data_IF_032849596116
#
_entry.id   IF_032849596116
#
_cell.length_a   1.000
_cell.length_b   1.000
_cell.length_c   1.000
_cell.angle_alpha   90.00
_cell.angle_beta   90.00
_cell.angle_gamma   90.00
#
_symmetry.space_group_name_H-M   'P 1'
#
loop_
_entity.id
_entity.type
_entity.pdbx_description
1 polymer ?
#
# COMPACT_ATOMS: atom_id res chain seq x y z
N UNK A 1 1.84 -38.94 0.54
CA UNK A 1 1.87 -39.52 -0.75
C UNK A 1 1.34 -38.72 -1.50
N UNK A 2 -0.19 -38.96 -0.89
CA UNK A 2 -1.17 -38.64 -2.45
C UNK A 2 -1.81 -36.60 -2.25
N UNK A 3 -1.39 -36.09 -1.41
CA UNK A 3 -1.03 -35.00 -1.13
C UNK A 3 0.06 -34.33 -1.87
N UNK A 4 1.15 -35.07 -1.94
CA UNK A 4 2.26 -34.68 -3.11
C UNK A 4 2.08 -34.54 -4.35
N UNK A 5 1.09 -35.66 -4.53
CA UNK A 5 0.74 -35.99 -6.21
C UNK A 5 -0.04 -34.99 -6.14
N UNK A 6 -1.13 -34.27 -5.69
CA UNK A 6 -1.95 -33.40 -6.03
C UNK A 6 -1.35 -32.09 -5.75
N UNK A 7 0.25 -31.70 -5.50
CA UNK A 7 0.91 -30.90 -5.19
C UNK A 7 1.68 -30.28 -6.82
N UNK A 8 1.98 -31.31 -7.49
CA UNK A 8 2.44 -31.76 -8.38
C UNK A 8 1.46 -31.35 -9.54
N UNK A 9 0.48 -32.43 -9.63
CA UNK A 9 -0.54 -32.07 -10.75
C UNK A 9 -1.19 -31.12 -11.06
N UNK A 10 -1.84 -30.36 -9.78
CA UNK A 10 -2.24 -28.87 -10.00
C UNK A 10 -1.02 -27.73 -10.12
N UNK A 11 0.13 -27.76 -9.98
CA UNK A 11 1.27 -26.79 -10.44
C UNK A 11 1.11 -27.61 -11.87
N UNK A 12 1.54 -28.45 -12.79
CA UNK A 12 1.29 -29.00 -13.67
C UNK A 12 0.18 -28.45 -14.55
N UNK A 13 -0.86 -28.41 -14.28
CA UNK A 13 -2.67 -28.30 -15.07
C UNK A 13 -2.30 -26.99 -15.19
N UNK A 14 -2.11 -26.07 -14.36
CA UNK A 14 -2.30 -24.44 -13.97
C UNK A 14 -1.31 -23.55 -15.03
N UNK A 15 -0.20 -24.70 -15.15
CA UNK A 15 0.77 -23.85 -15.91
C UNK A 15 1.07 -24.42 -17.42
N UNK A 16 -0.37 -24.77 -17.77
CA UNK A 16 -0.45 -24.67 -19.51
C UNK A 16 -1.36 -24.02 -20.05
N UNK A 17 -2.34 -23.39 -19.07
CA UNK A 17 -3.42 -22.55 -20.04
C UNK A 17 -3.46 -21.18 -18.92
N UNK A 18 -3.14 -20.39 -19.74
CA UNK A 18 -3.20 -18.59 -19.46
C UNK A 18 -4.42 -18.04 -18.13
N UNK A 19 -5.60 -18.24 -18.12
CA UNK A 19 -6.83 -18.97 -17.45
C UNK A 19 -7.10 -19.73 -16.71
N UNK A 20 -6.93 -20.16 -15.31
CA UNK A 20 -7.13 -20.93 -14.35
C UNK A 20 -9.06 -21.37 -15.06
N UNK A 21 -9.41 -22.78 -15.42
CA UNK A 21 -10.39 -22.88 -15.52
C UNK A 21 -11.07 -22.82 -14.06
N UNK A 22 -12.41 -22.20 -14.30
CA UNK A 22 -13.44 -22.25 -12.93
C UNK A 22 -13.00 -23.14 -12.22
N UNK A 23 -13.07 -24.34 -11.92
CA UNK A 23 -13.34 -25.76 -11.39
C UNK A 23 -11.67 -25.37 -10.64
N UNK A 24 -10.54 -25.00 -11.04
CA UNK A 24 -9.48 -25.30 -10.48
C UNK A 24 -9.02 -24.10 -9.76
N UNK A 25 -10.14 -22.95 -9.78
CA UNK A 25 -10.28 -21.86 -8.58
C UNK A 25 -10.79 -22.35 -7.45
N UNK A 26 -11.93 -22.90 -7.91
CA UNK A 26 -13.11 -23.67 -6.90
C UNK A 26 -11.88 -24.48 -5.94
N UNK A 27 -11.40 -25.16 -6.80
CA UNK A 27 -10.48 -26.32 -5.60
C UNK A 27 -9.36 -25.23 -5.08
N UNK A 28 -8.76 -24.64 -5.74
CA UNK A 28 -7.92 -23.66 -4.54
C UNK A 28 -8.09 -22.62 -3.53
N UNK A 29 -9.79 -22.86 -3.72
CA UNK A 29 -10.51 -21.64 -2.65
C UNK A 29 -11.09 -22.48 -1.77
N UNK A 30 -11.64 -24.14 -1.99
CA UNK A 30 -11.99 -24.72 -0.85
C UNK A 30 -11.00 -25.15 -0.22
N UNK A 31 -9.16 -25.75 -0.50
CA UNK A 31 -8.24 -25.82 0.13
C UNK A 31 -7.70 -24.17 0.94
N UNK A 32 -7.50 -23.04 0.60
CA UNK A 32 -7.60 -22.22 1.32
C UNK A 32 -8.51 -21.84 2.51
N UNK A 33 -9.30 -22.72 2.92
CA UNK A 33 -10.72 -22.78 3.84
C UNK A 33 -10.02 -24.13 4.99
N UNK A 34 -9.84 -25.11 4.48
CA UNK A 34 -9.60 -26.47 4.96
C UNK A 34 -7.70 -26.59 5.15
N UNK A 35 -7.41 -26.44 4.15
CA UNK A 35 -6.03 -26.84 4.23
C UNK A 35 -5.07 -26.26 5.63
N UNK A 36 -3.87 -27.13 5.59
CA UNK A 36 -2.74 -26.14 6.41
C UNK A 36 -2.17 -25.07 6.45
N UNK A 37 -1.73 -24.11 7.34
CA UNK A 37 -1.20 -23.06 6.76
C UNK A 37 0.02 -22.98 6.25
N UNK A 38 0.92 -23.46 5.94
CA UNK A 38 1.67 -24.03 4.89
C UNK A 38 0.89 -23.76 3.11
N UNK A 39 0.24 -25.14 2.93
CA UNK A 39 -0.53 -24.97 1.78
C UNK A 39 -1.86 -23.64 1.42
N UNK A 40 -2.19 -23.30 2.54
CA UNK A 40 -2.97 -22.06 2.44
C UNK A 40 -2.04 -20.57 2.04
N UNK A 41 -0.53 -20.80 2.42
CA UNK A 41 -0.01 -19.08 2.20
C UNK A 41 0.52 -19.64 0.69
N UNK A 42 1.06 -21.00 -0.03
CA UNK A 42 1.41 -21.59 -1.00
C UNK A 42 0.47 -21.25 -1.84
N UNK A 43 -0.99 -21.42 -1.35
CA UNK A 43 -1.88 -21.48 -2.69
C UNK A 43 -2.17 -19.58 -2.87
N UNK A 44 -2.12 -18.85 -1.56
CA UNK A 44 -2.40 -17.40 -1.89
C UNK A 44 -0.71 -16.88 -2.66
N UNK A 45 0.11 -17.27 -2.54
CA UNK A 45 1.18 -16.96 -3.51
C UNK A 45 1.17 -17.53 -4.54
N UNK A 46 -0.02 -18.61 -5.25
CA UNK A 46 -0.20 -19.14 -6.65
C UNK A 46 -1.06 -18.04 -7.11
N UNK A 47 -2.05 -17.58 -6.34
CA UNK A 47 -3.45 -16.62 -6.51
C UNK A 47 -2.30 -15.28 -7.29
N UNK A 48 -1.77 -14.53 -6.33
CA UNK A 48 -1.10 -13.39 -6.93
C UNK A 48 -0.44 -13.96 -8.20
N UNK A 49 0.37 -15.02 -8.13
CA UNK A 49 0.89 -15.22 -9.47
C UNK A 49 0.45 -15.51 -10.58
N UNK A 50 -0.99 -15.94 -10.77
CA UNK A 50 -1.79 -16.48 -11.57
C UNK A 50 -2.75 -14.69 -11.94
N UNK A 51 -3.01 -14.47 -10.83
CA UNK A 51 -3.77 -12.52 -10.97
C UNK A 51 -2.37 -11.72 -11.58
N UNK A 52 -1.23 -11.74 -11.51
CA UNK A 52 -0.32 -10.92 -12.42
C UNK A 52 -0.15 -11.45 -13.71
N UNK A 53 0.05 -12.67 -13.96
CA UNK A 53 -0.01 -13.41 -15.46
C UNK A 53 -1.01 -13.06 -16.50
N UNK A 54 -2.33 -13.43 -15.46
CA UNK A 54 -3.42 -12.87 -16.39
C UNK A 54 -3.42 -11.15 -16.98
N UNK A 55 -2.71 -10.28 -16.14
CA UNK A 55 -2.68 -8.79 -16.60
C UNK A 55 -1.94 -8.79 -17.82
N UNK A 56 -2.77 -8.28 -18.31
CA UNK A 56 -1.62 -7.87 -19.93
C UNK A 56 -0.64 -7.13 -19.69
N UNK A 57 -0.06 -7.08 -20.28
CA UNK A 57 1.76 -6.26 -20.16
C UNK A 57 1.40 -5.19 -20.86
N UNK A 58 1.61 -3.70 -20.64
CA UNK A 58 1.80 -2.65 -20.97
C UNK A 58 3.49 -1.97 -20.24
N UNK A 59 3.80 -1.06 -21.56
CA UNK A 59 5.42 -0.72 -21.20
C UNK A 59 5.08 0.14 -19.82
N UNK A 60 4.10 1.16 -20.27
CA UNK A 60 3.98 1.92 -18.76
C UNK A 60 3.21 1.69 -17.69
N UNK A 61 3.07 0.26 -17.49
CA UNK A 61 2.29 -0.07 -16.38
C UNK A 61 2.81 -1.62 -15.72
N UNK A 62 2.85 -1.42 -14.15
CA UNK A 62 3.15 -2.62 -13.64
C UNK A 62 1.84 -3.93 -13.47
N UNK A 63 1.93 -4.71 -13.60
CA UNK A 63 1.09 -6.07 -13.74
C UNK A 63 0.80 -5.77 -12.14
N UNK A 64 -1.14 -6.18 -12.26
CA UNK A 64 -1.93 -5.82 -10.96
C UNK A 64 -2.66 -6.75 -11.40
N UNK A 65 -3.42 -7.29 -10.00
CA UNK A 65 -4.60 -8.42 -9.66
C UNK A 65 -5.58 -7.39 -10.05
N UNK A 66 -6.67 -7.66 -11.74
CA UNK A 66 -8.14 -7.32 -11.77
C UNK A 66 -9.14 -8.11 -11.76
N UNK A 67 -8.76 -9.57 -11.79
CA UNK A 67 -9.23 -10.44 -11.67
C UNK A 67 -10.44 -10.50 -10.97
N UNK A 68 -11.96 -10.28 -11.04
CA UNK A 68 -12.47 -10.63 -9.07
C UNK A 68 -12.36 -11.69 -9.00
N UNK A 69 -12.37 -12.99 -9.49
CA UNK A 69 -12.67 -14.28 -8.96
C UNK A 69 -11.16 -14.60 -8.38
N UNK A 70 -9.86 -14.20 -8.77
CA UNK A 70 -8.91 -14.27 -7.31
C UNK A 70 -9.37 -13.09 -6.61
N UNK A 71 -9.52 -11.79 -6.60
CA UNK A 71 -9.70 -10.99 -5.66
C UNK A 71 -10.28 -11.68 -5.10
N UNK A 72 -11.83 -12.41 -5.01
CA UNK A 72 -12.75 -12.62 -4.28
C UNK A 72 -12.07 -14.10 -3.62
N UNK A 73 -10.75 -14.42 -3.88
CA UNK A 73 -10.45 -15.90 -3.41
C UNK A 73 -9.58 -15.08 -2.73
N UNK A 74 -8.53 -14.13 -2.19
CA UNK A 74 -8.43 -14.10 -1.71
C UNK A 74 -8.60 -13.18 -0.55
N UNK A 75 -9.98 -12.11 -0.96
CA UNK A 75 -10.22 -11.26 0.30
C UNK A 75 -11.40 -11.71 1.31
N UNK A 76 -11.72 -13.68 0.72
CA UNK A 76 -12.74 -13.96 1.37
C UNK A 76 -12.46 -15.45 2.19
N UNK A 77 -11.77 -16.06 0.92
CA UNK A 77 -10.53 -17.60 1.33
C UNK A 77 -9.69 -17.31 2.27
N UNK A 78 -8.85 -16.47 1.96
CA UNK A 78 -7.71 -16.11 2.07
C UNK A 78 -7.61 -15.39 3.93
N UNK A 79 -8.85 -15.31 4.23
CA UNK A 79 -9.00 -14.71 5.30
C UNK A 79 -9.61 -15.92 6.22
N UNK A 80 -9.69 -17.37 5.84
CA UNK A 80 -10.71 -18.30 6.27
C UNK A 80 -10.05 -18.33 7.77
N UNK A 81 -9.13 -18.57 8.04
CA UNK A 81 -8.10 -18.43 9.50
C UNK A 81 -7.21 -17.37 9.35
N UNK A 82 -6.88 -17.30 10.86
CA UNK A 82 -5.75 -15.86 11.43
C UNK A 82 -4.62 -16.57 11.38
N UNK A 83 -4.18 -16.39 10.33
CA UNK A 83 -2.64 -17.00 10.34
C UNK A 83 -1.60 -16.11 9.00
N UNK A 84 -0.67 -16.89 9.18
CA UNK A 84 0.58 -15.96 7.43
C UNK A 84 -0.30 -15.87 6.59
N UNK A 85 -1.06 -16.83 6.41
CA UNK A 85 -1.87 -16.95 4.68
C UNK A 85 -3.04 -15.86 4.71
N UNK A 86 -3.12 -15.16 5.73
CA UNK A 86 -4.20 -14.08 5.89
C UNK A 86 -3.05 -13.02 5.48
N UNK A 87 -1.95 -12.74 6.38
CA UNK A 87 -1.55 -11.35 6.29
C UNK A 87 -0.54 -11.61 5.06
N UNK A 88 -0.41 -12.61 3.77
CA UNK A 88 -0.12 -12.43 3.12
C UNK A 88 -0.78 -11.93 1.93
N UNK A 89 -2.23 -12.45 2.09
CA UNK A 89 -3.49 -11.88 1.45
C UNK A 89 -4.02 -10.62 1.56
N UNK A 90 -3.71 -10.09 2.72
CA UNK A 90 -3.26 -8.80 2.92
C UNK A 90 -3.14 -7.68 2.42
N UNK A 91 -1.56 -8.54 2.61
CA UNK A 91 -0.28 -7.79 1.89
C UNK A 91 -0.45 -8.09 0.18
N UNK A 92 -1.00 -8.98 -0.37
CA UNK A 92 -1.10 -8.95 -1.74
C UNK A 92 -2.39 -7.83 -2.23
N UNK A 93 -3.27 -7.93 -1.46
CA UNK A 93 -4.92 -7.21 -2.23
C UNK A 93 -4.42 -5.44 -1.90
N UNK A 94 -3.54 -5.29 -0.74
CA UNK A 94 -2.50 -3.73 -0.30
C UNK A 94 -1.78 -3.53 -1.37
N UNK A 95 -1.14 -4.32 -1.87
CA UNK A 95 0.29 -3.96 -3.18
C UNK A 95 0.03 -4.41 -4.84
N UNK A 96 -1.12 -5.34 -5.00
CA UNK A 96 -0.93 -6.01 -6.38
C UNK A 96 -3.16 -5.81 -6.42
N UNK A 97 -3.84 -4.74 -5.96
CA UNK A 97 -4.92 -4.64 -6.31
C UNK A 97 -5.14 -2.65 -6.39
N UNK A 98 -5.82 -2.11 -7.18
CA UNK A 98 -6.30 -0.69 -7.74
C UNK A 98 -7.94 -1.04 -6.40
N UNK A 99 -7.58 0.39 -5.62
CA UNK A 99 -8.88 0.88 -5.26
C UNK A 99 -9.86 0.28 -5.50
N UNK A 100 -10.23 0.83 -6.92
CA UNK A 100 -11.38 0.34 -8.04
C UNK A 100 -12.07 -1.10 -7.73
N UNK A 101 -10.99 -2.22 -7.84
CA UNK A 101 -11.17 -3.62 -8.43
C UNK A 101 -11.04 -3.81 -6.91
N UNK A 102 -10.71 -3.11 -5.32
CA UNK A 102 -11.01 -4.06 -4.04
C UNK A 102 -12.48 -3.04 -3.78
N UNK A 103 -13.19 -2.21 -3.96
CA UNK A 103 -14.26 -1.66 -3.71
C UNK A 103 -15.60 -2.37 -4.49
N UNK A 104 -15.55 -3.43 -5.43
CA UNK A 104 -16.55 -4.44 -6.18
C UNK A 104 -16.74 -5.51 -4.54
N UNK A 105 -15.98 -5.59 -3.46
CA UNK A 105 -15.88 -6.59 -2.68
C UNK A 105 -16.40 -5.73 -1.04
N UNK A 106 -16.83 -4.08 -1.21
CA UNK A 106 -17.32 -3.43 -0.05
C UNK A 106 -17.79 -4.24 0.92
N UNK A 107 -19.06 -4.99 0.55
CA UNK A 107 -20.07 -6.12 1.14
C UNK A 107 -18.87 -6.64 2.72
N UNK A 108 -18.37 -7.54 1.55
CA UNK A 108 -17.16 -8.35 2.57
C UNK A 108 -16.79 -7.69 3.64
N UNK A 109 -15.95 -6.35 3.31
CA UNK A 109 -15.21 -5.86 4.76
C UNK A 109 -16.21 -5.09 5.42
N UNK A 110 -17.58 -4.73 5.10
CA UNK A 110 -18.30 -4.18 5.88
C UNK A 110 -18.53 -4.92 7.26
N UNK A 111 -19.01 -6.47 6.71
CA UNK A 111 -19.65 -7.51 7.11
C UNK A 111 -18.75 -7.98 8.02
N UNK A 112 -16.83 -8.05 7.66
CA UNK A 112 -16.38 -8.56 8.48
C UNK A 112 -16.10 -7.19 9.55
N UNK A 113 -16.17 -5.85 9.43
CA UNK A 113 -15.96 -4.71 10.55
C UNK A 113 -16.41 -4.58 11.22
N UNK A 114 -18.28 -5.05 10.91
CA UNK A 114 -19.41 -5.09 11.74
C UNK A 114 -19.49 -6.34 12.86
N UNK A 115 -18.42 -7.46 12.44
CA UNK A 115 -18.38 -8.23 13.82
C UNK A 115 -17.12 -7.54 14.56
N UNK A 116 -16.42 -6.52 14.35
CA UNK A 116 -15.67 -5.92 15.32
C UNK A 116 -14.05 -6.86 15.44
N UNK A 117 -13.76 -7.63 13.91
CA UNK A 117 -12.87 -8.05 13.44
C UNK A 117 -11.80 -7.13 13.32
N UNK A 118 -10.53 -6.98 13.10
CA UNK A 118 -9.58 -5.65 12.47
C UNK A 118 -9.32 -6.17 10.76
N UNK A 119 -9.83 -7.13 10.04
CA UNK A 119 -8.52 -7.68 9.65
C UNK A 119 -8.65 -7.33 8.13
N UNK A 120 -9.54 -6.62 8.26
CA UNK A 120 -10.04 -6.22 6.63
C UNK A 120 -9.85 -4.19 7.08
N UNK A 121 -9.20 -3.84 8.05
CA UNK A 121 -9.61 -2.48 8.21
C UNK A 121 -8.57 -1.60 7.10
N UNK A 122 -7.27 -1.99 6.72
CA UNK A 122 -6.46 -1.29 5.75
C UNK A 122 -6.90 -2.27 4.26
N UNK A 123 -7.99 -2.49 4.23
CA UNK A 123 -8.81 -3.50 2.49
C UNK A 123 -9.94 -2.42 2.47
N UNK A 124 -10.60 -2.52 3.59
CA UNK A 124 -11.53 -1.35 3.43
C UNK A 124 -11.33 0.26 3.35
N UNK A 125 -9.77 0.38 3.90
CA UNK A 125 -9.64 2.16 3.93
C UNK A 125 -9.00 2.12 2.52
N UNK A 126 -8.32 1.13 1.17
CA UNK A 126 -8.19 1.27 0.50
C UNK A 126 -9.00 1.34 -0.57
N UNK A 127 -10.38 0.61 -0.57
CA UNK A 127 -11.77 0.32 -1.14
C UNK A 127 -12.21 1.55 -1.00
N UNK A 128 -12.01 2.17 -0.02
CA UNK A 128 -12.86 3.52 0.14
C UNK A 128 -14.41 2.56 0.35
N UNK A 129 -14.65 2.03 1.28
CA UNK A 129 -15.88 1.25 1.27
C UNK A 129 -16.36 2.07 2.71
N UNK A 130 -17.38 3.20 2.36
CA UNK A 130 -17.89 3.88 2.82
C UNK A 130 -18.86 3.78 4.11
N UNK A 131 -19.58 2.57 3.56
CA UNK A 131 -20.60 1.45 4.61
C UNK A 131 -19.91 1.06 5.77
N UNK A 132 -18.55 0.81 5.77
CA UNK A 132 -18.03 0.08 7.22
C UNK A 132 -17.55 1.33 8.05
N UNK A 133 -17.75 2.62 7.71
CA UNK A 133 -17.47 3.56 8.52
C UNK A 133 -18.32 3.72 10.26
N UNK A 134 -19.31 3.38 10.07
CA UNK A 134 -20.26 3.53 10.99
C UNK A 134 -19.57 1.95 11.85
N UNK A 135 -19.49 1.03 11.47
CA UNK A 135 -18.17 -0.04 12.24
C UNK A 135 -16.97 0.47 12.91
N UNK A 136 -16.32 1.14 12.13
CA UNK A 136 -14.93 1.36 12.20
C UNK A 136 -15.05 2.50 13.67
N UNK A 137 -16.26 3.87 13.48
CA UNK A 137 -16.50 4.77 14.38
C UNK A 137 -17.05 3.59 15.72
N UNK A 138 -17.94 2.65 15.26
CA UNK A 138 -17.70 1.94 17.02
C UNK A 138 -16.75 1.39 17.31
N UNK A 139 -15.85 0.50 16.53
CA UNK A 139 -14.42 -0.13 16.99
C UNK A 139 -13.63 1.17 17.57
N UNK A 140 -13.25 2.49 17.13
CA UNK A 140 -12.34 2.94 17.76
C UNK A 140 -12.88 3.60 19.16
N UNK A 141 -13.74 2.94 19.55
CA UNK A 141 -14.63 3.16 21.12
C UNK A 141 -14.42 2.19 22.00
N UNK A 142 -13.74 0.74 21.30
CA UNK A 142 -13.18 -0.30 22.20
C UNK A 142 -11.82 0.01 22.76
N UNK A 143 -11.72 -0.11 24.45
CA UNK A 143 -10.36 -0.43 25.22
C UNK A 143 -9.01 -0.65 24.23
N UNK A 144 -9.35 -2.04 23.29
CA UNK A 144 -8.76 -2.65 22.47
C UNK A 144 -8.08 -2.36 21.74
N UNK A 145 -8.75 -0.83 21.01
CA UNK A 145 -8.33 -0.76 19.65
C UNK A 145 -7.87 1.02 20.24
N UNK A 146 -8.45 1.60 21.35
CA UNK A 146 -8.23 2.66 21.51
C UNK A 146 -6.78 2.57 22.42
N UNK A 147 -6.56 1.93 23.48
CA UNK A 147 -5.48 2.26 24.62
C UNK A 147 -4.34 1.55 23.88
N UNK A 148 -3.98 0.90 22.87
CA UNK A 148 -2.92 0.63 21.74
C UNK A 148 -2.84 1.37 20.80
N UNK A 149 -1.79 2.57 20.74
CA UNK A 149 -1.32 3.38 20.20
C UNK A 149 -1.24 3.33 18.54
N UNK A 150 -0.65 1.79 18.13
CA UNK A 150 -0.58 1.77 16.84
C UNK A 150 -2.00 1.12 16.47
N UNK A 151 -2.49 0.37 16.98
CA UNK A 151 -4.05 0.30 16.83
C UNK A 151 -4.89 1.28 16.34
N UNK A 152 -4.95 2.21 17.49
CA UNK A 152 -5.32 3.50 17.16
C UNK A 152 -5.16 4.55 16.63
N UNK A 153 -3.62 4.60 16.04
CA UNK A 153 -3.14 5.50 14.65
C UNK A 153 -3.94 4.35 13.14
N UNK A 154 -3.66 3.41 13.29
CA UNK A 154 -4.37 2.54 12.05
C UNK A 154 -6.27 2.83 11.85
N UNK A 155 -6.81 2.70 13.52
CA UNK A 155 -8.18 3.55 13.39
C UNK A 155 -8.68 4.84 12.65
N UNK A 156 -7.83 5.57 13.00
CA UNK A 156 -7.45 6.94 12.83
C UNK A 156 -7.50 7.16 11.09
N UNK A 157 -6.15 6.13 11.04
CA UNK A 157 -6.20 6.34 8.97
C UNK A 157 -7.78 5.86 8.49
N UNK A 158 -8.03 4.80 8.84
CA UNK A 158 -9.37 4.30 7.97
C UNK A 158 -10.29 5.69 8.09
N UNK A 159 -10.60 6.22 9.45
CA UNK A 159 -11.67 6.88 9.63
C UNK A 159 -11.64 8.13 8.40
N UNK A 160 -10.11 8.37 8.50
CA UNK A 160 -9.98 9.50 7.21
C UNK A 160 -10.18 9.12 6.27
N UNK A 161 -9.93 7.64 5.65
CA UNK A 161 -9.97 7.38 4.07
C UNK A 161 -11.61 7.23 3.84
N UNK A 162 -12.21 6.88 5.24
CA UNK A 162 -13.95 6.77 4.66
C UNK A 162 -14.57 7.84 4.97
N UNK A 163 -13.83 9.45 4.78
CA UNK A 163 -14.33 10.63 4.99
C UNK A 163 -14.76 11.26 6.16
N UNK A 164 -13.98 11.11 7.08
CA UNK A 164 -13.51 11.65 8.50
C UNK A 164 -12.85 12.86 8.05
N UNK A 165 -13.09 14.15 7.37
CA UNK A 165 -12.13 15.19 7.18
C UNK A 165 -11.78 15.81 8.29
N UNK A 166 -12.04 15.68 9.87
CA UNK A 166 -11.54 16.63 10.61
C UNK A 166 -10.22 15.39 10.82
N UNK A 167 -10.39 13.80 11.24
CA UNK A 167 -9.00 13.33 11.16
C UNK A 167 -8.31 13.47 10.17
N UNK A 168 -8.51 13.62 8.91
CA UNK A 168 -7.93 13.87 7.89
C UNK A 168 -6.69 14.92 7.54
N UNK A 169 -7.54 16.30 8.04
CA UNK A 169 -6.88 17.43 7.79
C UNK A 169 -6.10 17.32 9.21
N UNK A 170 -6.22 16.68 10.36
CA UNK A 170 -4.92 16.20 11.59
C UNK A 170 -3.92 15.82 10.49
N UNK A 171 -3.89 15.18 9.83
CA UNK A 171 -2.93 14.21 9.45
C UNK A 171 -2.04 15.47 8.34
N UNK A 172 -2.61 15.80 7.57
CA UNK A 172 -2.37 16.66 6.90
C UNK A 172 -1.89 18.36 7.51
N UNK A 173 -2.15 18.66 8.16
CA UNK A 173 -1.32 19.40 9.32
C UNK A 173 -0.28 18.85 9.66
N UNK A 174 0.17 17.72 10.19
CA UNK A 174 1.24 16.91 10.62
C UNK A 174 2.49 17.06 9.80
N UNK A 175 1.98 16.44 8.81
CA UNK A 175 2.72 16.92 7.34
C UNK A 175 3.49 18.18 7.33
N UNK A 176 2.32 19.45 7.04
CA UNK A 176 2.88 20.62 7.05
C UNK A 176 3.69 21.12 8.14
N UNK A 177 3.39 20.70 9.24
CA UNK A 177 4.41 20.83 10.33
C UNK A 177 5.44 20.17 10.26
N UNK A 178 5.30 19.23 9.97
CA UNK A 178 6.71 18.42 10.06
C UNK A 178 7.43 19.05 9.17
N UNK A 179 7.32 19.32 7.82
CA UNK A 179 8.06 20.36 6.58
C UNK A 179 8.54 21.67 7.40
N UNK A 180 7.48 22.53 8.06
CA UNK A 180 8.18 23.72 8.38
C UNK A 180 8.98 24.02 9.53
N UNK A 181 9.05 23.21 10.63
CA UNK A 181 9.87 22.75 11.73
C UNK A 181 10.62 21.67 11.65
N UNK A 182 11.35 21.28 10.14
CA UNK A 182 12.35 20.44 9.81
C UNK A 182 13.38 21.09 10.77
N UNK A 183 14.38 20.52 11.43
CA UNK A 183 15.40 20.81 11.75
C UNK A 183 16.55 21.03 11.04
N UNK A 184 17.88 21.39 11.24
CA UNK A 184 19.26 21.15 10.31
C UNK A 184 19.10 20.33 10.16
N UNK A 185 19.49 19.42 8.95
CA UNK A 185 20.48 17.99 8.26
C UNK A 185 21.50 18.05 9.33
N UNK A 186 21.55 16.47 9.71
CA UNK A 186 22.61 15.94 10.47
C UNK A 186 23.68 15.84 10.02
N UNK A 187 25.10 16.25 10.58
CA UNK A 187 26.77 16.13 10.05
C UNK A 187 26.69 14.64 9.17
N UNK A 188 27.09 15.14 8.12
CA UNK A 188 27.15 13.63 7.30
C UNK A 188 29.14 13.72 7.13
N UNK A 189 29.49 12.41 7.40
CA UNK A 189 31.05 12.46 7.29
C UNK A 189 31.55 11.98 6.18
N UNK A 190 30.36 12.54 4.81
CA UNK A 190 31.17 12.54 3.51
C UNK A 190 31.34 13.38 2.69
N UNK A 191 30.24 14.68 3.51
CA UNK A 191 30.10 15.92 2.74
C UNK A 191 29.36 16.92 3.81
N UNK A 192 29.53 18.57 3.32
CA UNK A 192 29.05 19.01 4.03
C UNK A 192 27.35 19.48 3.55
N UNK A 193 26.60 19.13 5.13
CA UNK A 193 24.66 19.56 4.73
C UNK A 193 24.61 20.97 4.37
N UNK A 194 25.53 21.90 5.29
CA UNK A 194 25.45 23.11 5.07
C UNK A 194 23.99 23.68 5.80
N UNK A 195 23.00 24.45 4.48
CA UNK A 195 21.99 24.96 5.42
C UNK A 195 20.28 24.14 5.20
N UNK A 196 20.90 23.04 4.65
CA UNK A 196 19.92 21.81 4.74
C UNK A 196 19.59 21.49 6.12
N UNK A 197 18.11 21.39 5.41
CA UNK A 197 16.82 20.61 6.61
C UNK A 197 16.78 19.40 6.78
N UNK A 198 16.14 18.67 7.61
CA UNK A 198 15.99 17.29 7.89
C UNK A 198 14.66 17.42 8.11
N UNK A 199 14.08 16.63 6.40
CA UNK A 199 13.25 15.63 6.29
C UNK A 199 12.27 14.58 6.75
N UNK A 200 13.12 14.09 7.57
CA UNK A 200 12.87 12.70 7.96
C UNK A 200 11.41 12.67 8.76
N UNK A 201 11.04 13.66 9.71
CA UNK A 201 9.58 13.33 9.90
C UNK A 201 8.76 13.54 9.03
N UNK A 202 8.83 15.01 7.94
CA UNK A 202 8.02 14.51 6.74
C UNK A 202 7.69 13.35 5.88
N UNK A 203 9.11 12.72 5.66
CA UNK A 203 8.69 11.49 5.04
C UNK A 203 8.22 10.46 5.88
N UNK A 204 8.12 10.60 6.98
CA UNK A 204 7.21 9.56 7.81
C UNK A 204 6.22 9.93 8.40
N UNK A 205 5.34 11.32 7.88
CA UNK A 205 3.81 11.87 7.67
C UNK A 205 3.59 11.58 6.40
N UNK A 206 4.25 11.16 5.65
CA UNK A 206 3.80 11.18 4.29
C UNK A 206 2.82 9.56 4.27
N UNK A 207 3.25 8.99 4.69
CA UNK A 207 2.88 7.49 4.76
C UNK A 207 1.40 7.28 4.94
N UNK A 208 1.25 7.62 6.37
CA UNK A 208 -0.29 8.23 6.75
C UNK A 208 -1.30 9.01 5.47
N UNK A 209 -0.79 9.96 4.88
CA UNK A 209 -1.60 10.43 3.52
C UNK A 209 -2.23 9.44 2.94
N UNK A 210 -0.74 8.87 2.14
CA UNK A 210 -0.53 7.87 1.27
C UNK A 210 -1.81 6.29 1.10
N UNK A 211 -2.10 6.01 2.88
CA UNK A 211 -3.06 4.89 3.41
C UNK A 211 -4.47 5.66 3.63
N UNK A 212 -4.26 6.81 3.57
CA UNK A 212 -5.64 7.84 3.40
C UNK A 212 -6.12 8.35 2.07
N UNK A 213 -5.38 8.49 1.43
CA UNK A 213 -5.19 7.94 -0.19
C UNK A 213 -6.76 8.94 -0.79
N UNK A 214 -7.63 9.42 0.04
CA UNK A 214 -8.36 10.63 -0.24
C UNK A 214 -7.73 12.01 -1.69
N UNK A 215 -8.65 12.61 -2.57
CA UNK A 215 -8.32 13.10 -3.38
C UNK A 215 -7.17 14.37 -2.69
N UNK A 216 -7.58 14.48 -1.27
CA UNK A 216 -7.24 15.49 -0.97
C UNK A 216 -6.06 15.32 -0.34
N UNK A 217 -5.97 14.15 0.31
CA UNK A 217 -4.46 13.68 1.11
C UNK A 217 -3.38 13.34 0.26
N UNK A 218 -3.91 12.83 -1.19
CA UNK A 218 -2.84 12.82 -2.15
C UNK A 218 -2.44 14.19 -3.23
N UNK A 219 -3.63 14.83 -3.08
CA UNK A 219 -2.98 16.08 -3.89
C UNK A 219 -2.18 17.21 -2.71
N UNK A 220 -2.49 16.82 -1.77
CA UNK A 220 -1.05 17.01 -0.38
C UNK A 220 0.12 16.35 -0.70
N UNK A 221 -0.09 14.85 -0.65
CA UNK A 221 1.42 13.86 -1.14
C UNK A 221 1.73 14.40 -2.08
N UNK A 222 1.20 14.95 -3.48
CA UNK A 222 2.02 15.45 -5.10
C UNK A 222 2.75 16.95 -4.69
N UNK A 223 2.07 17.86 -3.53
CA UNK A 223 3.26 19.02 -3.57
C UNK A 223 4.40 18.98 -2.97
N UNK A 224 5.02 17.58 -2.50
CA UNK A 224 6.15 17.07 -2.24
C UNK A 224 6.68 16.62 -2.85
N UNK A 225 6.73 16.11 -4.20
CA UNK A 225 7.16 16.10 -5.72
C UNK A 225 8.02 17.09 -5.92
N UNK A 226 8.39 18.53 -5.74
CA UNK A 226 9.21 19.09 -5.56
C UNK A 226 10.09 19.76 -4.46
N UNK A 227 9.99 18.38 -3.20
CA UNK A 227 10.63 19.00 -1.93
C UNK A 227 11.93 19.08 -1.78
N UNK A 228 12.88 19.76 -1.55
CA UNK A 228 14.09 20.08 -1.76
C UNK A 228 14.88 19.33 -0.24
N UNK A 229 14.10 19.04 0.49
CA UNK A 229 14.53 18.20 1.81
C UNK A 229 14.86 16.47 1.57
N UNK A 230 15.65 16.07 2.36
CA UNK A 230 16.20 14.81 2.41
C UNK A 230 15.67 13.94 3.92
N UNK A 231 15.05 13.07 3.77
CA UNK A 231 15.74 12.05 5.23
C UNK A 231 17.01 11.66 4.76
N UNK A 232 16.91 11.10 6.10
CA UNK A 232 18.28 11.11 6.88
C UNK A 232 18.72 9.46 8.00
N UNK A 233 19.19 8.90 7.21
CA UNK A 233 19.38 7.61 8.31
C UNK A 233 20.92 7.76 8.94
N UNK A 234 20.90 8.29 10.03
CA UNK A 234 22.08 8.66 10.52
C UNK A 234 23.26 7.61 10.50
N UNK A 235 24.51 8.65 10.04
CA UNK A 235 25.55 7.51 9.43
C UNK A 235 25.36 6.43 8.05
N UNK A 236 24.64 6.37 7.56
CA UNK A 236 23.87 5.59 6.35
C UNK A 236 23.66 5.96 5.60
N UNK A 237 23.24 7.12 5.22
CA UNK A 237 21.72 7.29 4.32
C UNK A 237 21.26 8.83 3.95
N UNK A 238 21.11 9.21 2.91
CA UNK A 238 19.72 10.51 2.78
C UNK A 238 19.31 9.80 1.89
N UNK A 239 17.84 10.01 1.80
CA UNK A 239 16.89 10.02 0.80
C UNK A 239 16.20 10.90 0.28
N UNK A 240 15.83 11.56 -0.68
CA UNK A 240 14.97 12.80 -0.99
C UNK A 240 13.66 12.13 -0.45
N UNK A 241 13.04 13.05 0.37
CA UNK A 241 11.57 13.18 0.43
C UNK A 241 10.47 12.94 -0.14
N UNK A 242 10.85 13.31 -2.02
CA UNK A 242 10.23 13.29 -2.72
C UNK A 242 9.68 11.40 -3.04
N UNK A 243 11.29 10.44 -2.60
CA UNK A 243 10.53 9.17 -2.90
C UNK A 243 9.31 8.32 -1.66
N UNK A 244 9.34 9.08 -1.07
CA UNK A 244 8.18 9.13 0.15
C UNK A 244 7.14 9.51 -0.22
N UNK A 245 6.95 10.76 -0.73
CA UNK A 245 5.45 11.15 -1.57
C UNK A 245 5.11 10.17 -2.79
N UNK A 246 6.13 9.87 -3.44
CA UNK A 246 6.03 8.36 -4.75
C UNK A 246 5.41 7.58 -3.91
N UNK A 247 6.35 6.99 -3.33
CA UNK A 247 5.82 5.69 -2.36
C UNK A 247 3.77 5.84 -1.51
N UNK A 248 3.91 6.52 -1.72
CA UNK A 248 2.49 6.63 -0.88
C UNK A 248 1.56 7.42 -1.97
N UNK A 249 1.85 7.73 -3.25
CA UNK A 249 1.58 7.59 -4.70
C UNK A 249 0.60 6.30 -4.59
N UNK A 250 1.82 5.42 -5.01
CA UNK A 250 1.98 4.14 -5.81
C UNK A 250 1.04 3.24 -5.00
N UNK A 251 1.08 3.58 -3.38
CA UNK A 251 -0.11 2.43 -2.83
C UNK A 251 -1.38 2.44 -3.43
N UNK A 252 -1.78 4.00 -3.87
CA UNK A 252 -3.46 4.25 -4.66
C UNK A 252 -3.28 4.03 -6.29
N UNK A 253 -2.01 3.78 -6.65
CA UNK A 253 -2.13 3.89 -7.92
C UNK A 253 -1.02 2.50 -8.54
N UNK A 254 -1.00 1.31 -7.82
CA UNK A 254 -0.14 0.47 -7.90
C UNK A 254 0.96 -0.18 -9.42
N UNK A 255 -0.32 0.09 -10.11
CA UNK A 255 0.27 0.16 -11.61
C UNK A 255 0.54 1.40 -12.13
N UNK A 256 0.80 2.31 -12.09
CA UNK A 256 1.82 3.40 -12.31
C UNK A 256 3.02 3.19 -12.38
N UNK A 257 3.65 2.84 -13.81
CA UNK A 257 5.04 2.57 -13.77
C UNK A 257 5.75 3.69 -13.56
N UNK A 258 5.32 5.41 -13.88
CA UNK A 258 5.71 6.60 -13.44
C UNK A 258 6.52 7.19 -12.19
N UNK A 259 5.11 6.15 -11.40
CA UNK A 259 5.56 6.76 -9.79
C UNK A 259 6.78 5.65 -9.35
N UNK A 260 7.55 4.81 -9.82
CA UNK A 260 8.43 4.02 -9.39
C UNK A 260 9.90 3.97 -9.80
N UNK A 261 10.66 4.82 -8.94
CA UNK A 261 12.14 4.68 -8.83
C UNK A 261 12.71 6.07 -9.86
N UNK A 262 11.88 7.09 -10.47
CA UNK A 262 12.48 7.92 -11.63
C UNK A 262 13.65 8.63 -11.15
N UNK A 263 14.83 8.14 -11.94
CA UNK A 263 16.33 8.67 -12.11
C UNK A 263 16.25 9.28 -12.91
N UNK A 264 15.89 10.38 -13.59
CA UNK A 264 16.32 11.67 -14.28
C UNK A 264 14.96 12.29 -14.43
N UNK A 265 15.58 13.70 -15.19
CA UNK A 265 14.53 14.28 -14.91
C UNK A 265 13.03 14.60 -16.31
N UNK A 266 13.25 13.23 -16.95
CA UNK A 266 12.14 12.94 -17.39
C UNK A 266 10.95 11.96 -16.98
N UNK A 267 11.50 11.32 -16.09
CA UNK A 267 10.87 10.37 -14.75
C UNK A 267 10.50 11.05 -13.84
N UNK A 268 11.07 12.26 -13.33
CA UNK A 268 10.51 13.05 -12.36
C UNK A 268 9.38 14.11 -13.27
N UNK A 269 9.60 14.73 -14.32
CA UNK A 269 8.63 15.49 -15.16
C UNK A 269 7.25 14.47 -15.38
N UNK A 270 7.60 13.31 -15.87
CA UNK A 270 6.36 11.99 -16.01
C UNK A 270 5.46 11.90 -14.71
N UNK A 271 6.11 11.93 -13.56
CA UNK A 271 5.28 11.92 -11.53
C UNK A 271 4.88 12.73 -12.16
N UNK A 272 5.23 14.40 -11.80
CA UNK A 272 4.77 15.84 -12.00
C UNK A 272 3.47 15.50 -12.91
N UNK A 273 3.39 15.07 -14.19
CA UNK A 273 2.19 15.17 -15.25
C UNK A 273 1.49 14.32 -14.74
N UNK A 274 1.56 13.03 -14.32
CA UNK A 274 0.53 12.07 -13.49
C UNK A 274 -0.06 12.88 -12.70
N UNK A 275 0.44 13.40 -11.78
CA UNK A 275 -0.20 14.52 -10.41
C UNK A 275 -1.08 15.67 -11.27
N UNK A 276 -0.66 15.94 -12.12
CA UNK A 276 -1.36 16.80 -12.74
C UNK A 276 -2.67 16.26 -13.30
N UNK A 277 -2.71 15.19 -14.61
CA UNK A 277 -3.69 14.34 -15.03
C UNK A 277 -4.69 13.85 -14.44
N UNK A 278 -4.24 13.19 -13.20
CA UNK A 278 -5.09 12.48 -12.41
C UNK A 278 -5.65 13.12 -11.31
N UNK A 279 -4.88 13.74 -10.65
CA UNK A 279 -5.73 14.54 -9.64
C UNK A 279 -5.42 15.93 -9.42
N UNK A 280 -5.50 16.76 -10.16
CA UNK A 280 -4.90 18.15 -10.41
C UNK A 280 -4.61 19.00 -10.01
N UNK A 281 -3.13 18.00 -9.54
CA UNK A 281 -1.87 18.99 -8.98
C UNK A 281 -2.07 20.61 -9.65
N UNK A 282 -1.39 21.43 -8.85
CA UNK A 282 -0.35 22.62 -9.40
C UNK A 282 1.23 22.63 -8.75
N UNK A 283 2.33 22.75 -9.47
CA UNK A 283 3.39 22.62 -9.04
C UNK A 283 3.63 24.38 -9.18
N UNK A 284 3.81 25.05 -8.25
CA UNK A 284 4.83 26.41 -8.42
C UNK A 284 6.36 26.01 -8.31
N UNK A 285 6.98 26.95 -8.53
CA UNK A 285 8.25 27.20 -8.76
C UNK A 285 9.07 26.20 -10.14
N UNK A 286 10.51 26.13 -9.85
CA UNK A 286 11.12 25.09 -10.79
C UNK A 286 11.30 24.09 -10.39
N UNK A 287 11.39 23.11 -11.25
CA UNK A 287 11.58 21.72 -10.84
C UNK A 287 12.67 21.51 -10.28
N UNK A 288 13.28 20.84 -9.06
CA UNK A 288 14.44 21.09 -8.24
C UNK A 288 15.26 19.94 -8.84
N UNK A 289 16.33 20.15 -8.62
CA UNK A 289 17.67 19.10 -9.22
C UNK A 289 17.53 17.25 -9.21
N UNK A 290 17.75 16.96 -9.91
CA UNK A 290 17.88 15.17 -9.49
C UNK A 290 18.25 15.54 -8.60
N UNK A 291 17.37 14.28 -7.35
CA UNK A 291 18.34 13.43 -6.37
C UNK A 291 19.20 12.99 -6.46
N UNK A 292 20.47 13.07 -5.55
CA UNK A 292 21.75 12.31 -5.98
C UNK A 292 21.56 10.72 -5.98
N UNK A 293 22.04 9.91 -7.22
CA UNK A 293 21.75 8.61 -7.30
C UNK A 293 22.39 7.48 -6.41
N UNK A 294 22.43 8.21 -4.79
CA UNK A 294 22.55 7.03 -4.20
C UNK A 294 21.60 5.80 -4.00
N UNK A 295 22.01 4.47 -3.72
CA UNK A 295 21.07 3.61 -3.90
C UNK A 295 21.00 3.44 -2.48
N UNK A 296 19.68 3.19 -2.13
CA UNK A 296 19.59 2.79 -0.62
C UNK A 296 19.48 1.16 -0.50
N UNK A 297 19.49 0.27 0.53
CA UNK A 297 19.33 -1.03 0.16
C UNK A 297 17.61 -0.52 0.69
N UNK A 298 17.09 -1.64 -0.53
CA UNK A 298 15.38 -1.74 -0.23
C UNK A 298 15.39 -2.18 0.92
N UNK A 299 14.97 -1.38 2.06
CA UNK A 299 14.02 -2.25 3.13
C UNK A 299 12.66 -3.09 2.32
N UNK A 300 13.04 -3.75 2.07
CA UNK A 300 11.50 -5.05 1.87
C UNK A 300 11.45 -5.15 3.18
N UNK A 301 10.20 -4.77 3.38
CA UNK A 301 9.08 -4.19 4.29
C UNK A 301 9.23 -5.20 5.25
N UNK A 302 10.16 -4.99 6.93
CA UNK A 302 9.80 -6.18 7.75
C UNK A 302 8.25 -6.17 7.69
N UNK A 303 7.85 -7.99 7.44
CA UNK A 303 6.76 -8.27 7.78
C UNK A 303 6.45 -7.76 9.25
N UNK A 304 5.34 -7.86 9.72
CA UNK A 304 5.29 -7.10 11.37
C UNK A 304 5.86 -8.47 11.77
N UNK A 305 6.86 -8.02 12.86
CA UNK A 305 6.84 -9.15 13.88
C UNK A 305 5.74 -9.28 14.83
N UNK A 306 5.42 -10.43 14.87
CA UNK A 306 4.08 -10.89 15.84
C UNK A 306 4.76 -10.87 17.27
N UNK A 307 4.31 -10.16 18.34
CA UNK A 307 3.88 -10.76 19.25
C UNK A 307 3.10 -11.55 19.92
#
# INVERSE_FOLDING_TARGET
MILYMIRVVLFAVLSMTMVPSQAALKLLTEELTTGTEEVRENIVLLLEKLGSEMDTPSPDKFQIIRNHAIIRALAVNGFAKDDAAADRAAAILLSRCKPTDLAAFNDVYAASLQQMKGDYLNIAAKAKTREARPFVEKMALQPKWRDEPERRAAIRIVQAALGNTEIEEEFINAATEAEKSAPPAPPNRFYNVGTAKDGTELAKQLEPLGLIGTRRSLLHVCSYLRSSLKSYVRDVSEKSVRYAALDALLYNFPDERVLNDPRDLAGWSAAEQFCINKLGAVFEGPTPDIPPDQPYPTRILPLPARK
#
